data_IF_153596483420
#
_entry.id   IF_153596483420
#
_cell.length_a   1.000
_cell.length_b   1.000
_cell.length_c   1.000
_cell.angle_alpha   90.00
_cell.angle_beta   90.00
_cell.angle_gamma   90.00
#
_symmetry.space_group_name_H-M   'P 1'
#
loop_
_entity.id
_entity.type
_entity.pdbx_description
1 polymer ?
#
# COMPACT_ATOMS: atom_id res chain seq x y z
N UNK A 1 -7.74 -39.29 -32.07
CA UNK A 1 -8.10 -37.73 -31.84
C UNK A 1 -8.43 -36.88 -30.25
N UNK A 2 -9.02 -37.88 -29.79
CA UNK A 2 -9.57 -37.37 -28.31
C UNK A 2 -8.38 -36.86 -27.22
N UNK A 3 -7.31 -38.10 -27.44
CA UNK A 3 -5.81 -37.98 -26.44
C UNK A 3 -5.70 -36.94 -26.93
N UNK A 4 -5.31 -36.42 -28.28
CA UNK A 4 -4.49 -35.27 -28.29
C UNK A 4 -5.55 -34.14 -27.77
N UNK A 5 -6.50 -33.81 -27.99
CA UNK A 5 -7.61 -32.99 -27.42
C UNK A 5 -6.99 -32.55 -26.01
N UNK A 6 -7.35 -33.84 -25.16
CA UNK A 6 -7.56 -33.85 -23.75
C UNK A 6 -5.61 -33.13 -23.61
N UNK A 7 -4.67 -33.78 -23.84
CA UNK A 7 -3.50 -33.24 -24.27
C UNK A 7 -3.40 -31.59 -24.42
N UNK A 8 -4.28 -30.64 -25.05
CA UNK A 8 -4.02 -29.75 -25.85
C UNK A 8 -4.72 -29.01 -24.30
N UNK A 9 -5.61 -29.36 -24.10
CA UNK A 9 -6.71 -28.67 -22.93
C UNK A 9 -5.92 -28.72 -21.78
N UNK A 10 -5.23 -29.50 -21.24
CA UNK A 10 -4.21 -29.67 -19.90
C UNK A 10 -3.21 -28.76 -20.11
N UNK A 11 -2.78 -28.52 -21.44
CA UNK A 11 -1.46 -27.09 -21.84
C UNK A 11 -1.72 -26.34 -21.66
N UNK A 12 -2.98 -26.05 -22.12
CA UNK A 12 -4.28 -24.39 -21.67
C UNK A 12 -4.03 -24.21 -20.68
N UNK A 13 -4.94 -25.28 -19.46
CA UNK A 13 -4.82 -24.93 -18.32
C UNK A 13 -3.58 -24.86 -17.48
N UNK A 14 -2.00 -25.40 -18.33
CA UNK A 14 -1.06 -24.90 -17.23
C UNK A 14 -0.84 -23.54 -17.14
N UNK A 15 -1.62 -22.41 -18.43
CA UNK A 15 -0.83 -21.47 -18.99
C UNK A 15 -1.60 -20.24 -18.34
N UNK A 16 -2.33 -20.81 -17.63
CA UNK A 16 -3.18 -19.85 -16.79
C UNK A 16 -3.37 -19.43 -14.96
N UNK A 17 -2.00 -20.49 -14.69
CA UNK A 17 -1.26 -20.21 -13.32
C UNK A 17 -0.23 -19.27 -13.26
N UNK A 18 -0.11 -18.66 -14.39
CA UNK A 18 1.03 -17.45 -13.86
C UNK A 18 0.34 -16.24 -12.91
N UNK A 19 0.65 -16.98 -11.75
CA UNK A 19 0.64 -16.13 -10.63
C UNK A 19 1.90 -15.40 -10.78
N UNK A 20 0.93 -13.44 -10.43
CA UNK A 20 1.73 -12.42 -10.75
C UNK A 20 2.27 -12.28 -9.06
N UNK A 21 3.48 -12.80 -9.40
CA UNK A 21 4.37 -12.94 -7.88
C UNK A 21 4.98 -11.32 -7.67
N UNK A 22 4.42 -10.36 -6.60
CA UNK A 22 5.03 -9.01 -6.18
C UNK A 22 5.83 -9.40 -5.33
N UNK A 23 6.99 -9.64 -5.17
CA UNK A 23 8.24 -9.41 -4.44
C UNK A 23 7.86 -8.22 -3.86
N UNK A 24 8.36 -8.06 -2.30
CA UNK A 24 8.19 -7.11 -1.21
C UNK A 24 9.21 -7.40 0.05
N UNK A 25 9.71 -6.22 0.47
CA UNK A 25 10.48 -6.68 1.58
C UNK A 25 9.66 -5.60 2.76
N UNK A 26 8.83 -5.68 3.71
CA UNK A 26 8.42 -4.58 5.01
C UNK A 26 9.86 -4.77 6.00
N UNK A 27 10.34 -3.22 5.82
CA UNK A 27 11.26 -3.06 6.96
C UNK A 27 10.37 -1.92 7.83
N UNK A 28 10.40 -3.09 9.29
CA UNK A 28 9.74 -2.59 10.52
C UNK A 28 10.62 -2.48 11.77
N UNK A 29 9.97 -0.91 12.74
CA UNK A 29 10.70 -0.33 13.69
C UNK A 29 10.00 -1.79 14.73
N UNK A 30 10.15 -1.91 16.19
CA UNK A 30 9.73 -2.21 17.36
C UNK A 30 8.33 -2.57 16.85
N UNK A 31 7.06 -3.83 17.12
CA UNK A 31 5.89 -3.86 16.81
C UNK A 31 5.57 -3.17 18.42
N UNK A 32 4.88 -1.93 17.93
CA UNK A 32 3.18 -1.41 18.84
C UNK A 32 2.24 -2.02 18.07
N UNK A 33 1.69 -2.20 19.62
CA UNK A 33 0.04 -2.15 19.70
C UNK A 33 -0.71 -1.39 19.65
N UNK A 34 -1.58 -1.47 18.20
CA UNK A 34 -2.78 -0.21 18.26
C UNK A 34 -4.04 -0.92 18.20
N UNK A 35 -5.04 -0.26 18.66
CA UNK A 35 -6.55 -0.48 19.20
C UNK A 35 -7.67 0.08 18.14
N UNK A 36 -8.01 -1.03 17.36
CA UNK A 36 -9.23 -0.81 16.95
C UNK A 36 -10.53 -0.13 16.90
N UNK A 37 -10.63 -0.04 18.11
CA UNK A 37 -11.45 0.51 19.19
C UNK A 37 -11.12 2.42 18.87
N UNK A 38 -9.65 2.57 18.19
CA UNK A 38 -9.30 4.09 18.45
C UNK A 38 -9.38 4.92 16.83
N UNK A 39 -9.73 6.30 17.22
CA UNK A 39 -10.03 6.34 15.97
C UNK A 39 -8.90 6.95 14.84
N UNK A 40 -8.77 6.90 13.64
CA UNK A 40 -7.72 6.90 12.41
C UNK A 40 -7.72 8.06 11.39
N UNK A 41 -6.62 8.68 11.04
CA UNK A 41 -6.70 9.76 9.84
C UNK A 41 -5.57 9.21 9.11
N UNK A 42 -5.55 9.68 8.00
CA UNK A 42 -4.04 9.41 7.16
C UNK A 42 -4.19 11.03 6.07
N UNK A 43 -2.83 11.07 6.48
CA UNK A 43 -2.79 12.54 5.74
C UNK A 43 -2.77 12.01 3.95
N UNK A 44 -2.54 12.93 2.73
CA UNK A 44 -2.59 12.77 1.50
C UNK A 44 -1.20 13.31 0.83
N UNK A 45 0.02 12.76 0.86
CA UNK A 45 0.52 13.12 0.72
C UNK A 45 0.91 14.31 -0.67
N UNK A 46 1.56 14.61 -1.49
CA UNK A 46 2.10 15.25 -2.63
C UNK A 46 2.50 14.12 -3.09
N UNK A 47 2.04 14.24 -4.51
CA UNK A 47 1.83 13.53 -5.78
C UNK A 47 3.65 13.51 -6.13
N UNK A 48 3.67 11.98 -6.58
CA UNK A 48 5.04 11.55 -6.51
C UNK A 48 5.68 12.70 -8.33
N UNK A 49 7.06 13.22 -8.45
CA UNK A 49 7.21 14.09 -9.82
C UNK A 49 7.05 13.37 -10.80
N UNK A 50 6.15 13.94 -11.63
CA UNK A 50 5.39 13.33 -13.13
C UNK A 50 4.40 12.52 -12.99
N UNK A 51 3.99 12.08 -12.09
CA UNK A 51 2.68 11.04 -11.34
C UNK A 51 1.91 11.48 -10.85
N UNK A 52 0.83 12.27 -11.39
CA UNK A 52 -0.38 12.80 -11.17
C UNK A 52 -1.28 12.01 -10.07
N UNK A 53 -1.72 12.07 -9.02
CA UNK A 53 -2.90 11.48 -8.16
C UNK A 53 -2.06 10.48 -7.38
N UNK A 54 -0.61 9.99 -7.64
CA UNK A 54 -0.17 8.67 -6.67
C UNK A 54 -0.31 9.50 -5.19
N UNK A 55 -0.37 10.45 -4.54
CA UNK A 55 -0.62 10.73 -3.09
C UNK A 55 -2.06 10.28 -2.89
N UNK A 56 -3.14 10.90 -3.19
CA UNK A 56 -4.16 10.25 -2.88
C UNK A 56 -4.80 9.08 -3.33
N UNK A 57 -3.99 7.93 -4.57
CA UNK A 57 -4.17 6.92 -4.61
C UNK A 57 -3.54 5.75 -3.44
N UNK A 58 -2.65 6.31 -3.06
CA UNK A 58 -1.85 5.71 -2.16
C UNK A 58 -2.48 5.93 -0.71
N UNK A 59 -3.09 7.12 -0.59
CA UNK A 59 -3.76 6.91 0.81
C UNK A 59 -5.37 6.15 0.57
N UNK A 60 -6.10 6.63 -0.20
CA UNK A 60 -7.05 5.72 -0.95
C UNK A 60 -6.57 3.87 -0.41
N UNK A 61 -5.64 3.46 -0.93
CA UNK A 61 -5.76 1.83 -0.75
C UNK A 61 -5.18 2.00 0.77
N UNK A 62 -4.13 2.42 1.19
CA UNK A 62 -3.77 2.81 2.72
C UNK A 62 -5.44 2.41 3.84
N UNK A 63 -5.94 3.39 3.65
CA UNK A 63 -7.64 3.18 3.87
C UNK A 63 -8.15 1.91 3.62
N UNK A 64 -7.92 1.29 2.13
CA UNK A 64 -8.64 0.22 2.22
C UNK A 64 -8.63 -0.98 3.08
N UNK A 65 -7.37 -1.16 3.39
CA UNK A 65 -6.29 -1.93 4.10
C UNK A 65 -6.45 -1.75 5.74
N UNK A 66 -6.75 -0.40 6.22
CA UNK A 66 -6.90 -0.79 7.32
C UNK A 66 -8.81 -0.86 7.22
N UNK A 67 -9.68 -0.62 6.53
CA UNK A 67 -10.52 -1.07 6.88
C UNK A 67 -10.97 -2.66 6.98
N UNK A 68 -9.81 -3.17 5.72
CA UNK A 68 -9.60 -4.55 5.73
C UNK A 68 -9.68 -5.35 7.49
N UNK A 69 -8.55 -4.45 8.17
CA UNK A 69 -8.39 -5.02 9.40
C UNK A 69 -9.31 -4.28 10.46
N UNK A 70 -10.62 -3.55 9.75
CA UNK A 70 -11.36 -3.62 10.81
C UNK A 70 -11.09 -2.01 11.39
N UNK A 71 -10.30 -1.34 10.94
CA UNK A 71 -10.18 0.50 11.52
C UNK A 71 -11.13 1.39 10.10
N UNK A 72 -11.94 1.88 10.67
CA UNK A 72 -12.22 3.09 9.82
C UNK A 72 -11.52 4.21 9.87
N UNK A 73 -10.45 4.63 9.14
CA UNK A 73 -9.83 5.67 8.81
C UNK A 73 -10.31 6.94 7.87
N UNK A 74 -10.10 8.27 8.08
CA UNK A 74 -10.74 9.40 7.61
C UNK A 74 -9.44 10.13 6.79
N UNK A 75 -9.75 10.58 5.69
CA UNK A 75 -8.70 10.82 4.91
C UNK A 75 -8.20 12.61 4.93
N UNK A 76 -7.43 13.06 5.09
CA UNK A 76 -7.06 14.02 5.23
C UNK A 76 -6.20 14.75 4.18
N UNK A 77 -7.17 15.17 3.37
CA UNK A 77 -7.23 15.42 1.99
C UNK A 77 -6.38 17.04 1.82
N UNK A 78 -6.29 17.58 2.80
CA UNK A 78 -5.84 19.36 2.55
C UNK A 78 -4.36 19.23 3.31
N UNK A 79 -3.81 17.90 3.79
CA UNK A 79 -2.30 17.87 4.43
C UNK A 79 -1.86 16.87 4.14
N UNK A 80 -1.07 16.82 3.59
CA UNK A 80 0.04 16.23 3.07
C UNK A 80 1.42 15.39 3.98
N UNK A 81 1.25 15.69 5.30
CA UNK A 81 1.65 15.48 6.33
C UNK A 81 1.71 15.35 7.63
N UNK A 82 1.73 15.05 8.45
CA UNK A 82 1.57 15.16 10.51
C UNK A 82 2.07 16.30 10.61
N UNK A 83 3.00 17.43 10.20
CA UNK A 83 2.94 18.39 10.51
C UNK A 83 2.11 19.69 10.12
N UNK A 84 1.36 19.67 9.05
CA UNK A 84 0.84 20.06 8.62
C UNK A 84 -0.69 20.41 8.71
N UNK A 85 -0.82 18.89 9.79
CA UNK A 85 -2.30 18.84 10.40
C UNK A 85 -2.60 20.39 11.88
N UNK A 86 -3.80 20.62 11.30
CA UNK A 86 -4.01 21.61 12.54
C UNK A 86 -3.70 21.07 13.90
N UNK A 87 -3.98 21.18 14.69
CA UNK A 87 -4.08 21.15 16.49
C UNK A 87 -5.63 20.17 16.59
N UNK A 88 -6.32 21.33 16.14
CA UNK A 88 -8.08 21.33 15.84
C UNK A 88 -8.76 19.79 15.61
N UNK A 89 -7.51 19.52 14.42
CA UNK A 89 -7.76 18.50 13.10
C UNK A 89 -7.54 17.36 14.08
N UNK A 90 -5.86 17.49 14.94
CA UNK A 90 -5.61 16.31 15.44
C UNK A 90 -6.31 15.60 16.94
N UNK A 91 -6.69 16.77 17.36
CA UNK A 91 -8.25 16.65 18.45
C UNK A 91 -9.13 15.55 18.29
N UNK A 92 -9.33 15.62 16.97
CA UNK A 92 -10.28 14.59 16.26
C UNK A 92 -10.34 13.07 16.41
N UNK A 93 -8.68 12.65 16.30
CA UNK A 93 -8.08 11.53 15.99
C UNK A 93 -7.42 11.07 17.24
N UNK A 94 -7.13 9.97 17.05
CA UNK A 94 -6.20 9.08 18.09
C UNK A 94 -4.55 9.02 17.54
N UNK A 95 -4.84 8.64 16.41
CA UNK A 95 -3.81 8.29 15.38
C UNK A 95 -3.92 8.88 13.85
N UNK A 96 -2.64 9.16 13.17
CA UNK A 96 -2.84 9.96 12.25
C UNK A 96 -1.95 8.83 11.43
N UNK A 97 -2.01 8.52 10.32
CA UNK A 97 -1.02 7.92 9.10
C UNK A 97 -0.72 8.62 8.59
N UNK A 98 0.76 8.68 8.38
CA UNK A 98 1.57 9.78 7.21
C UNK A 98 2.40 8.47 6.19
N UNK A 99 1.70 8.11 5.44
CA UNK A 99 2.54 8.09 4.17
C UNK A 99 3.61 9.21 3.31
N UNK A 100 4.38 8.84 3.19
CA UNK A 100 5.67 9.10 2.56
C UNK A 100 5.92 8.28 1.16
N UNK A 101 6.06 8.93 -0.28
CA UNK A 101 6.45 8.19 -1.13
C UNK A 101 7.19 8.62 -1.58
N UNK A 102 8.34 7.83 -1.88
CA UNK A 102 9.73 8.08 -1.53
C UNK A 102 10.72 7.33 -3.07
N UNK A 103 9.36 6.49 -3.74
CA UNK A 103 9.85 6.28 -5.01
C UNK A 103 8.87 5.51 -5.61
N UNK A 104 8.48 6.00 -6.61
CA UNK A 104 7.34 5.44 -7.74
C UNK A 104 7.79 5.35 -9.10
N UNK A 105 7.63 4.12 -10.04
CA UNK A 105 8.23 3.50 -11.02
C UNK A 105 6.83 3.00 -11.94
N UNK A 106 5.93 3.73 -12.65
CA UNK A 106 4.69 3.17 -13.78
C UNK A 106 5.29 2.56 -14.57
N UNK A 107 5.75 1.31 -15.54
CA UNK A 107 5.94 1.34 -16.38
C UNK A 107 4.97 0.89 -17.25
N UNK A 108 3.87 1.69 -17.46
CA UNK A 108 2.91 1.51 -18.40
C UNK A 108 3.05 0.27 -19.84
N UNK A 109 4.32 0.22 -20.57
CA UNK A 109 4.12 -0.72 -21.21
C UNK A 109 4.30 -2.13 -20.98
N UNK A 110 3.30 -2.74 -21.19
CA UNK A 110 3.46 -4.82 -21.14
C UNK A 110 4.18 -5.10 -21.68
N UNK A 111 5.12 -4.70 -22.65
CA UNK A 111 6.05 -5.11 -23.81
C UNK A 111 7.63 -4.54 -23.20
N UNK A 112 7.38 -3.77 -22.33
CA UNK A 112 9.11 -3.21 -21.74
C UNK A 112 9.72 -4.07 -20.59
N UNK A 113 9.07 -5.24 -20.58
CA UNK A 113 9.77 -6.03 -19.12
C UNK A 113 10.71 -5.33 -18.12
N UNK A 114 9.91 -4.24 -18.03
CA UNK A 114 10.21 -3.43 -16.79
C UNK A 114 9.33 -3.64 -15.82
N UNK A 115 9.62 -4.00 -14.27
CA UNK A 115 8.61 -3.79 -13.28
C UNK A 115 8.51 -2.47 -12.77
N UNK A 116 6.85 -2.63 -12.44
CA UNK A 116 6.90 -1.54 -11.64
C UNK A 116 7.25 -1.43 -10.43
N UNK A 117 8.10 -0.25 -9.82
CA UNK A 117 8.44 -0.18 -8.22
C UNK A 117 7.96 0.72 -7.51
N UNK A 118 7.70 0.67 -6.17
CA UNK A 118 7.03 1.49 -5.01
C UNK A 118 7.93 1.59 -4.07
N UNK A 119 8.55 2.20 -2.90
CA UNK A 119 9.39 2.70 -2.07
C UNK A 119 8.43 3.45 -1.70
N UNK A 120 7.82 2.90 -0.64
CA UNK A 120 7.02 3.37 0.36
C UNK A 120 7.00 3.81 1.98
N UNK A 121 7.56 5.05 2.66
CA UNK A 121 7.39 4.79 3.97
C UNK A 121 6.46 5.46 4.31
N UNK A 122 5.52 4.43 5.72
CA UNK A 122 4.43 5.11 6.58
C UNK A 122 4.52 5.26 7.83
N UNK A 123 4.44 6.70 8.02
CA UNK A 123 4.60 6.44 9.82
C UNK A 123 3.60 7.31 10.82
N UNK A 124 3.22 6.07 11.88
CA UNK A 124 2.05 6.27 12.60
C UNK A 124 2.27 7.08 13.67
N UNK A 125 1.38 8.60 13.57
CA UNK A 125 1.73 9.22 15.34
C UNK A 125 0.34 8.91 16.25
N UNK A 126 0.73 9.60 17.71
CA UNK A 126 -0.16 9.48 18.76
C UNK A 126 -0.71 10.69 18.67
N UNK A 127 -1.91 11.20 18.32
CA UNK A 127 -2.22 12.78 18.12
C UNK A 127 -1.86 13.56 19.17
N UNK A 128 -2.42 12.52 20.97
CA UNK A 128 -2.22 13.45 21.73
C UNK A 128 -1.17 13.85 22.83
N UNK A 129 0.29 12.80 21.74
CA UNK A 129 1.59 12.63 22.90
C UNK A 129 2.61 13.34 21.64
N UNK A 130 2.51 13.26 20.47
CA UNK A 130 2.87 13.17 18.95
C UNK A 130 4.41 12.28 18.65
N UNK A 131 4.12 11.76 19.72
CA UNK A 131 4.77 10.57 19.55
C UNK A 131 4.96 9.31 17.88
N UNK A 132 5.85 8.94 17.68
CA UNK A 132 5.83 7.74 16.64
C UNK A 132 5.80 6.40 17.07
N UNK A 133 4.37 6.38 16.45
CA UNK A 133 4.47 4.78 17.35
C UNK A 133 4.69 3.39 16.64
N UNK A 134 4.43 3.79 15.37
CA UNK A 134 5.41 2.59 14.34
C UNK A 134 5.77 2.99 13.02
N UNK A 135 6.67 2.92 12.51
CA UNK A 135 7.09 3.46 11.34
C UNK A 135 8.04 1.88 10.79
N UNK A 136 7.13 2.15 9.36
CA UNK A 136 7.65 0.89 8.30
C UNK A 136 7.56 1.55 6.73
N UNK A 137 8.27 0.51 5.88
CA UNK A 137 8.57 1.07 4.91
C UNK A 137 8.24 -0.32 3.57
N UNK A 138 7.60 -0.25 2.89
CA UNK A 138 7.10 -0.95 1.53
C UNK A 138 8.08 -0.66 0.73
N UNK A 139 9.24 -1.95 0.43
CA UNK A 139 10.16 -1.76 -0.63
C UNK A 139 9.16 -2.66 -1.44
N UNK A 140 8.71 -2.81 -2.74
CA UNK A 140 8.12 -3.62 -3.58
C UNK A 140 8.12 -3.34 -5.13
N UNK A 141 7.76 -4.52 -5.68
CA UNK A 141 8.29 -4.86 -7.16
C UNK A 141 7.83 -5.85 -7.67
N UNK A 142 6.81 -5.54 -8.88
CA UNK A 142 5.38 -6.17 -9.71
C UNK A 142 6.80 -7.00 -10.54
N UNK A 143 6.14 -8.47 -10.61
CA UNK A 143 6.53 -9.10 -11.78
C UNK A 143 6.10 -8.91 -12.80
N UNK A 144 7.85 -8.80 -13.82
CA UNK A 144 7.31 -8.46 -15.61
C UNK A 144 6.59 -9.34 -16.07
N UNK A 145 6.00 -10.39 -15.60
CA UNK A 145 5.70 -11.37 -16.68
C UNK A 145 4.53 -11.58 -17.29
N UNK A 146 4.13 -11.47 -18.41
CA UNK A 146 3.25 -11.22 -19.68
C UNK A 146 1.68 -11.26 -18.80
N UNK A 147 1.01 -9.77 -19.17
CA UNK A 147 -0.05 -9.05 -19.33
C UNK A 147 -0.34 -9.13 -17.56
N UNK A 148 -0.24 -7.53 -17.69
CA UNK A 148 -1.08 -6.68 -16.37
C UNK A 148 -0.20 -5.99 -16.23
N UNK A 149 -0.07 -4.78 -16.70
CA UNK A 149 1.10 -3.49 -15.82
C UNK A 149 0.13 -3.37 -14.46
N UNK A 150 0.82 -3.34 -13.25
CA UNK A 150 0.24 -3.79 -12.48
C UNK A 150 0.53 -2.18 -11.86
N UNK A 151 -0.46 -1.08 -12.02
CA UNK A 151 -0.35 0.16 -10.79
C UNK A 151 0.89 -0.04 -9.81
N UNK A 152 2.00 1.00 -9.67
CA UNK A 152 2.31 0.72 -8.27
C UNK A 152 2.16 0.77 -7.17
N UNK A 153 0.10 1.41 -7.47
CA UNK A 153 -0.56 1.34 -5.98
C UNK A 153 -1.03 -0.11 -5.55
N UNK A 154 -0.73 -0.91 -6.91
CA UNK A 154 -1.05 -2.47 -6.34
C UNK A 154 -0.19 -3.40 -5.52
N UNK A 155 1.26 -2.50 -5.42
CA UNK A 155 1.64 -3.43 -4.38
C UNK A 155 1.86 -2.86 -3.27
N UNK A 156 0.91 -1.78 -2.45
CA UNK A 156 0.54 -1.56 -1.18
C UNK A 156 -0.06 -2.80 -0.48
N UNK A 157 -0.38 -3.11 -1.22
CA UNK A 157 -2.06 -3.96 -0.39
C UNK A 157 -1.58 -5.24 0.28
N UNK A 158 -1.07 -5.48 -0.70
CA UNK A 158 -0.23 -7.34 0.44
C UNK A 158 0.48 -6.83 1.58
N UNK A 159 1.79 -5.96 1.40
CA UNK A 159 2.57 -5.84 2.55
C UNK A 159 2.19 -5.35 3.60
N UNK A 160 1.05 -4.02 3.43
CA UNK A 160 0.34 -3.31 4.34
C UNK A 160 -0.70 -4.11 5.34
N UNK A 161 -1.25 -5.18 4.45
CA UNK A 161 -2.07 -5.99 5.27
C UNK A 161 -1.27 -6.94 6.11
N UNK A 162 -0.45 -7.14 5.95
CA UNK A 162 0.19 -8.34 6.82
C UNK A 162 1.12 -7.49 7.85
N UNK A 163 1.47 -5.93 7.65
CA UNK A 163 1.86 -5.62 8.62
C UNK A 163 1.20 -4.65 9.60
N UNK A 164 -0.01 -4.38 9.06
CA UNK A 164 -1.24 -3.82 10.06
C UNK A 164 -2.14 -5.29 10.97
N UNK A 165 -1.93 -6.37 10.13
CA UNK A 165 -2.59 -7.68 10.77
C UNK A 165 -1.62 -7.87 11.83
N UNK A 166 -0.53 -7.50 12.33
CA UNK A 166 0.32 -7.56 12.94
C UNK A 166 0.02 -6.99 13.99
N UNK A 167 -0.02 -5.63 13.89
CA UNK A 167 -0.17 -4.33 15.05
C UNK A 167 -1.41 -3.77 15.76
N UNK A 168 -2.26 -4.18 14.86
CA UNK A 168 -4.13 -3.59 15.17
C UNK A 168 -4.41 -4.76 15.91
N UNK A 169 -5.05 -4.70 17.02
CA UNK A 169 -5.94 -5.66 17.66
C UNK A 169 -7.13 -5.15 18.08
#
# INVERSE_FOLDING_TARGET
MKKILAFLLAAYSMIFLACTTTSFTVHESEPTTLSKAETFAITVPNDYPDESKSGITTSLELQKVLAGCGVNASLLNRFPDYKSVTAETKEKYDYIVEPTITYWEDNIATWSGKSDKLLLVITIYKTKTSEVMDTFTIDAKSSSIFFGANDPVDLIKEPASVHYGKIIK
#
